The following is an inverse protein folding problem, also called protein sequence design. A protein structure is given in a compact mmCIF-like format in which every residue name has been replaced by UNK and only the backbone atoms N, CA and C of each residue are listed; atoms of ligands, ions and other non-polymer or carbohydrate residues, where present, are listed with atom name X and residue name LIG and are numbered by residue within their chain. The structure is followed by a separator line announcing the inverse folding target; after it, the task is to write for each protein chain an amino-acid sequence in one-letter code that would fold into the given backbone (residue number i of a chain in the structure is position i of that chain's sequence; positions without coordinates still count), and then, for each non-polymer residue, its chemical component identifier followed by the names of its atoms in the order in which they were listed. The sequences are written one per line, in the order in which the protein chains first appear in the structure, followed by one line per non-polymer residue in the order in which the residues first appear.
data_IF_733697290374
#
_entry.id   IF_733697290374
#
_cell.length_a   1.000
_cell.length_b   1.000
_cell.length_c   1.000
_cell.angle_alpha   90.00
_cell.angle_beta   90.00
_cell.angle_gamma   90.00
#
_symmetry.space_group_name_H-M   'P 1'
#
loop_
_entity.id
_entity.type
_entity.pdbx_description
1 polymer ?
#
# COMPACT_ATOMS: atom_id res chain seq x y z
N UNK A 1 -11.30 -0.28 3.48
CA UNK A 1 -11.06 0.82 2.55
C UNK A 1 -9.93 1.68 3.51
N UNK A 2 -8.77 1.62 3.72
CA UNK A 2 -8.26 2.59 4.19
C UNK A 2 -7.58 3.78 3.46
N UNK A 3 -7.56 4.80 4.34
CA UNK A 3 -6.61 6.19 3.77
C UNK A 3 -5.13 6.26 3.30
N UNK A 4 -4.37 6.62 2.33
CA UNK A 4 -2.98 6.71 2.36
C UNK A 4 -2.44 6.33 3.45
N UNK A 5 -2.71 7.53 4.41
CA UNK A 5 -1.42 7.54 6.00
C UNK A 5 -2.05 6.25 6.72
N UNK A 6 -3.32 5.59 6.36
CA UNK A 6 -3.63 4.52 7.85
C UNK A 6 -2.46 3.40 6.57
N UNK A 7 -2.51 2.97 5.08
CA UNK A 7 -1.82 2.37 4.33
C UNK A 7 -0.61 2.77 4.89
N UNK A 8 0.38 3.82 5.29
CA UNK A 8 1.81 3.97 5.63
C UNK A 8 1.56 3.46 6.60
N UNK A 9 0.91 3.60 7.63
CA UNK A 9 1.17 3.51 9.09
C UNK A 9 1.21 2.06 9.15
N UNK A 10 0.16 1.03 8.81
CA UNK A 10 0.43 -0.38 8.24
C UNK A 10 1.61 -1.02 7.62
N UNK A 11 2.13 -0.17 6.85
CA UNK A 11 3.56 -0.68 6.36
C UNK A 11 4.94 -0.17 7.25
N UNK A 12 4.35 0.83 8.46
CA UNK A 12 5.56 1.12 8.75
C UNK A 12 6.48 2.51 8.10
N UNK A 13 5.71 2.57 6.87
CA UNK A 13 6.88 3.69 5.73
C UNK A 13 6.18 4.70 5.97
N UNK A 14 6.95 5.84 5.71
CA UNK A 14 7.13 7.16 5.68
C UNK A 14 5.64 7.04 4.08
N UNK A 15 5.14 7.94 4.41
CA UNK A 15 3.76 8.92 3.56
C UNK A 15 4.06 9.16 2.11
N UNK A 16 5.68 9.21 1.86
CA UNK A 16 6.21 9.84 0.34
C UNK A 16 6.70 8.57 -0.01
N UNK A 17 7.30 7.38 0.55
CA UNK A 17 7.13 5.80 0.56
C UNK A 17 5.53 5.23 -0.27
N UNK A 18 4.71 5.83 0.41
CA UNK A 18 3.40 4.89 0.33
C UNK A 18 3.35 5.72 -1.28
N UNK A 19 3.42 7.53 -1.32
CA UNK A 19 3.11 7.89 -2.51
C UNK A 19 3.96 7.29 -3.73
N UNK A 20 5.51 6.82 -3.76
CA UNK A 20 6.02 6.35 -4.22
C UNK A 20 5.66 4.81 -4.79
N UNK A 21 4.88 4.20 -4.14
CA UNK A 21 4.38 2.58 -4.12
C UNK A 21 3.17 3.08 -5.00
N UNK A 22 2.30 4.06 -4.94
CA UNK A 22 1.12 4.25 -5.97
C UNK A 22 1.14 4.89 -7.17
N UNK A 23 2.33 5.21 -7.35
CA UNK A 23 3.05 6.42 -8.42
C UNK A 23 3.96 4.89 -9.12
N UNK A 24 4.29 4.21 -8.78
CA UNK A 24 5.34 2.89 -9.40
C UNK A 24 3.98 1.43 -9.68
N UNK A 25 2.51 2.01 -9.40
CA UNK A 25 1.40 1.20 -9.19
C UNK A 25 1.19 -0.16 -8.80
N UNK A 26 2.30 -0.57 -7.43
CA UNK A 26 2.55 -1.50 -7.16
C UNK A 26 1.48 -2.02 -6.05
N UNK A 27 0.98 -0.78 -5.29
CA UNK A 27 -0.33 -0.62 -4.38
C UNK A 27 -1.33 -0.02 -4.87
N UNK A 28 -2.70 -0.59 -5.79
CA UNK A 28 -3.46 -0.14 -6.36
C UNK A 28 -4.19 0.79 -5.46
N UNK A 29 -4.61 1.93 -5.75
CA UNK A 29 -5.65 2.94 -5.11
C UNK A 29 -6.54 3.17 -6.16
N UNK A 30 -7.60 3.13 -5.20
CA UNK A 30 -9.16 3.59 -6.23
C UNK A 30 -9.85 5.06 -5.64
N UNK A 31 -9.65 5.85 -6.54
CA UNK A 31 -10.56 7.27 -6.45
C UNK A 31 -11.91 7.24 -6.31
N UNK A 32 -12.18 7.54 -4.79
CA UNK A 32 -13.34 7.01 -4.25
C UNK A 32 -13.86 8.45 -4.13
N UNK A 33 -14.83 9.03 -5.32
CA UNK A 33 -15.02 10.71 -5.11
C UNK A 33 -13.91 11.71 -5.35
N UNK A 34 -13.58 12.08 -4.33
CA UNK A 34 -12.49 13.26 -4.76
C UNK A 34 -11.12 12.39 -3.99
N UNK A 35 -11.27 11.81 -2.69
CA UNK A 35 -10.12 11.18 -2.52
C UNK A 35 -9.44 9.95 -3.06
N UNK A 36 -8.17 9.64 -2.83
CA UNK A 36 -7.94 8.43 -3.19
C UNK A 36 -7.81 7.23 -1.69
N UNK A 37 -8.60 6.01 -1.92
CA UNK A 37 -8.33 5.25 -1.16
C UNK A 37 -7.51 4.16 -1.57
N UNK A 38 -6.99 3.42 -0.28
CA UNK A 38 -6.43 2.27 -0.80
C UNK A 38 -7.46 0.95 0.21
N UNK A 39 -7.81 -0.04 -0.91
CA UNK A 39 -8.31 -1.57 -0.79
C UNK A 39 -7.66 -1.91 0.38
N UNK A 40 -7.90 -2.67 1.38
CA UNK A 40 -6.67 -3.28 2.28
C UNK A 40 -6.64 -4.99 1.63
N UNK A 41 -7.46 -5.24 0.92
CA UNK A 41 -6.90 -6.18 0.23
C UNK A 41 -5.55 -6.66 -0.64
N UNK A 42 -5.97 -5.15 -1.32
CA UNK A 42 -4.16 -4.98 -1.81
C UNK A 42 -3.23 -5.26 -1.55
N UNK A 43 -3.15 -4.18 -0.17
CA UNK A 43 -2.08 -3.63 1.24
C UNK A 43 -1.99 -5.30 1.71
N UNK A 44 -2.88 -6.44 1.57
CA UNK A 44 -2.51 -7.26 2.21
C UNK A 44 -1.62 -8.14 1.71
N UNK A 45 -2.00 -8.27 0.88
CA UNK A 45 -1.18 -8.99 -0.61
C UNK A 45 -0.24 -8.17 -0.94
N UNK A 46 0.02 -7.13 -1.30
CA UNK A 46 1.67 -6.51 -1.13
C UNK A 46 2.48 -6.81 0.11
N UNK A 47 1.98 -6.88 1.19
CA UNK A 47 2.76 -7.37 2.26
C UNK A 47 2.93 -9.06 2.30
N UNK A 48 2.03 -9.76 1.93
CA UNK A 48 2.41 -11.16 1.47
C UNK A 48 3.86 -11.58 0.42
N UNK A 49 3.72 -10.54 -0.68
CA UNK A 49 4.44 -10.40 -1.57
C UNK A 49 6.06 -10.04 -0.71
N UNK A 50 6.33 -9.13 -0.46
CA UNK A 50 7.01 -9.03 0.50
C UNK A 50 7.45 -9.83 1.68
N UNK A 51 6.67 -10.12 2.52
CA UNK A 51 7.25 -11.75 3.28
C UNK A 51 7.61 -13.01 2.79
N UNK A 52 7.13 -13.22 1.69
CA UNK A 52 7.59 -13.98 0.43
C UNK A 52 8.74 -13.94 -0.30
N UNK A 53 9.25 -12.39 -0.45
CA UNK A 53 10.25 -12.05 -0.66
C UNK A 53 11.35 -12.27 0.34
N UNK A 54 10.92 -11.85 1.53
CA UNK A 54 11.84 -11.70 2.09
C UNK A 54 12.76 -13.37 3.61
N UNK A 55 11.26 -13.50 3.20
CA UNK A 55 11.24 -14.89 3.43
C UNK A 55 12.40 -15.99 2.06
N UNK A 56 13.06 -15.88 1.46
CA UNK A 56 14.20 -15.88 0.96
C UNK A 56 15.51 -16.22 0.89
N UNK A 57 15.91 -15.91 2.04
CA UNK A 57 16.75 -15.88 2.48
C UNK A 57 17.18 -16.61 4.01
#
# INVERSE_FOLDING_TARGET
MLTVEQAADRLAVSRTTMFALMKDKVVPSVLVGRYRRVPADELTAYIERLIAEAGRC
#
